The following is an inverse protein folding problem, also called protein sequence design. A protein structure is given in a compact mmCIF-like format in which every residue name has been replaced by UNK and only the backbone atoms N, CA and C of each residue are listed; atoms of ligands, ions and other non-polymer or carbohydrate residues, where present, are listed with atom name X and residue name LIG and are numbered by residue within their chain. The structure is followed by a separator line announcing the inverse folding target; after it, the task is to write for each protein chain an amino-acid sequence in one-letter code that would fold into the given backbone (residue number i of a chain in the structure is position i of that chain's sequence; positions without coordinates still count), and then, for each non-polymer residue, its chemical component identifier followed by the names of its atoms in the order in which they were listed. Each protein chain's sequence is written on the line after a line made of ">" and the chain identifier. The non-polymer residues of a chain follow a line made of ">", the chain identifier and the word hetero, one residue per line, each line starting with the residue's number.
data_IF_824607793078
#
_entry.id   IF_824607793078
#
_cell.length_a   1.000
_cell.length_b   1.000
_cell.length_c   1.000
_cell.angle_alpha   90.00
_cell.angle_beta   90.00
_cell.angle_gamma   90.00
#
_symmetry.space_group_name_H-M   'P 1'
#
loop_
_entity.id
_entity.type
_entity.pdbx_description
1 polymer ?
#
# COMPACT_ATOMS: atom_id res chain seq x y z
N UNK A 1 -13.51 -4.89 73.29
CA UNK A 1 -13.69 -4.74 71.60
C UNK A 1 -12.48 -4.70 71.06
N UNK A 2 -12.69 -6.00 70.19
CA UNK A 2 -12.29 -7.08 68.88
C UNK A 2 -12.45 -6.68 67.36
N UNK A 3 -12.20 -5.23 66.99
CA UNK A 3 -11.58 -5.17 65.93
C UNK A 3 -11.03 -6.82 64.89
N UNK A 4 -11.60 -7.43 64.24
CA UNK A 4 -11.14 -8.51 63.40
C UNK A 4 -11.26 -7.99 62.20
N UNK A 5 -10.26 -7.35 61.70
CA UNK A 5 -9.74 -7.51 60.23
C UNK A 5 -9.82 -8.28 59.17
N UNK A 6 -10.90 -8.33 57.99
CA UNK A 6 -10.86 -9.26 57.13
C UNK A 6 -9.28 -10.03 55.99
N UNK A 7 -9.76 -11.31 56.25
CA UNK A 7 -8.62 -11.75 55.62
C UNK A 7 -8.79 -11.76 54.22
N UNK A 8 -7.67 -11.51 53.39
CA UNK A 8 -7.75 -11.11 51.75
C UNK A 8 -7.36 -12.42 51.68
N UNK A 9 -8.64 -13.27 51.03
CA UNK A 9 -7.79 -14.44 50.39
C UNK A 9 -7.19 -14.22 48.43
N UNK A 10 -5.75 -14.13 48.63
CA UNK A 10 -5.31 -14.62 47.19
C UNK A 10 -5.62 -15.29 46.66
N UNK A 11 -6.63 -15.65 45.22
CA UNK A 11 -6.51 -16.88 44.51
C UNK A 11 -5.23 -16.79 43.66
N UNK A 12 -4.65 -18.06 43.46
CA UNK A 12 -3.55 -18.01 42.81
C UNK A 12 -3.71 -17.76 40.82
N UNK A 13 -2.90 -17.29 40.19
CA UNK A 13 -3.39 -17.04 38.85
C UNK A 13 -3.82 -18.25 37.94
N UNK A 14 -4.90 -18.56 37.39
CA UNK A 14 -5.13 -19.76 36.56
C UNK A 14 -4.33 -19.90 35.27
N UNK A 15 -3.08 -20.61 35.62
CA UNK A 15 -2.05 -20.84 34.46
C UNK A 15 -3.27 -21.37 33.21
N UNK A 16 -3.37 -20.26 31.97
CA UNK A 16 -3.88 -21.11 30.70
C UNK A 16 -3.21 -21.66 30.48
N UNK A 17 -3.33 -22.67 29.53
CA UNK A 17 -2.50 -23.51 28.97
C UNK A 17 -2.22 -22.67 27.94
N UNK A 18 -0.84 -23.08 27.43
CA UNK A 18 0.22 -22.64 26.13
C UNK A 18 -0.63 -22.86 25.01
N UNK A 19 -1.17 -23.06 24.18
CA UNK A 19 -1.78 -23.47 23.33
C UNK A 19 -0.62 -23.89 22.08
N UNK A 20 0.16 -23.77 22.05
CA UNK A 20 1.89 -24.27 21.31
C UNK A 20 0.62 -24.63 19.76
N UNK A 21 0.33 -23.34 19.00
CA UNK A 21 0.15 -23.93 17.87
C UNK A 21 1.32 -24.30 16.83
N UNK A 22 1.29 -25.72 16.19
CA UNK A 22 2.69 -25.88 15.33
C UNK A 22 2.85 -24.81 14.36
N UNK A 23 4.15 -24.29 15.02
CA UNK A 23 4.80 -23.88 13.89
C UNK A 23 5.03 -24.43 12.60
N UNK A 24 3.87 -24.00 11.20
CA UNK A 24 4.27 -24.26 9.90
C UNK A 24 5.54 -23.27 9.60
N UNK A 25 6.42 -24.21 9.80
CA UNK A 25 8.01 -23.00 9.05
C UNK A 25 7.48 -23.11 7.57
N UNK A 26 6.88 -22.30 6.80
CA UNK A 26 6.97 -21.54 6.07
C UNK A 26 8.52 -21.40 5.31
N UNK A 27 8.67 -22.48 4.52
CA UNK A 27 10.42 -22.75 4.10
C UNK A 27 10.71 -21.89 3.11
N UNK A 28 10.89 -20.68 3.25
CA UNK A 28 11.33 -19.48 2.18
C UNK A 28 12.77 -20.15 1.56
N UNK A 29 12.36 -20.03 -0.03
CA UNK A 29 13.62 -20.59 -0.12
C UNK A 29 14.75 -19.85 -0.45
N UNK A 30 15.67 -20.07 -0.51
CA UNK A 30 17.19 -19.17 -0.24
C UNK A 30 17.40 -17.99 -1.10
N UNK A 31 16.67 -18.48 -2.32
CA UNK A 31 16.61 -17.00 -3.48
C UNK A 31 15.76 -15.91 -2.91
N UNK A 32 14.99 -16.00 -1.60
CA UNK A 32 14.12 -14.81 -1.14
C UNK A 32 14.81 -15.10 -0.42
N UNK A 33 15.91 -15.26 0.03
CA UNK A 33 16.05 -14.54 1.76
C UNK A 33 17.49 -13.24 1.52
N UNK A 34 17.32 -12.32 2.70
CA UNK A 34 18.51 -11.92 2.58
C UNK A 34 19.06 -11.41 4.41
N UNK A 35 20.31 -11.89 4.11
CA UNK A 35 21.11 -12.15 5.74
C UNK A 35 20.97 -10.29 6.23
N UNK A 36 21.91 -9.69 5.20
CA UNK A 36 21.55 -8.11 5.44
C UNK A 36 20.55 -7.23 4.33
N UNK A 37 20.02 -5.98 4.83
CA UNK A 37 19.55 -5.03 3.73
C UNK A 37 19.87 -3.97 4.29
N UNK A 38 20.35 -3.05 3.40
CA UNK A 38 20.58 -1.63 3.62
C UNK A 38 19.52 -0.89 2.86
N UNK A 39 18.22 -0.16 3.06
CA UNK A 39 17.58 0.34 2.21
C UNK A 39 18.50 1.27 0.98
N UNK A 40 17.48 0.90 0.31
CA UNK A 40 17.84 1.99 -1.44
C UNK A 40 18.40 2.84 -1.22
N UNK A 41 17.66 4.20 -0.35
CA UNK A 41 17.88 5.59 0.01
C UNK A 41 19.04 5.63 0.92
N UNK A 42 19.88 5.20 1.42
CA UNK A 42 20.81 5.04 1.96
C UNK A 42 22.39 5.00 1.20
N UNK A 43 22.16 4.34 0.05
CA UNK A 43 23.30 3.68 -1.16
C UNK A 43 23.01 5.40 -1.84
N UNK A 44 22.50 6.42 -2.16
CA UNK A 44 22.41 7.38 -2.76
C UNK A 44 23.74 8.68 -2.61
N UNK A 45 24.58 8.77 -3.61
CA UNK A 45 25.38 9.49 -3.85
C UNK A 45 24.70 11.29 -3.37
N UNK A 46 25.69 11.95 -2.88
CA UNK A 46 25.70 13.62 -2.78
C UNK A 46 24.52 14.31 -4.21
N UNK A 47 25.00 13.60 -5.43
CA UNK A 47 24.52 14.06 -6.38
C UNK A 47 23.39 13.69 -6.81
N UNK A 48 23.27 12.46 -6.18
CA UNK A 48 21.71 11.38 -6.48
C UNK A 48 20.80 12.66 -6.19
N UNK A 49 21.06 12.78 -4.74
CA UNK A 49 20.16 13.09 -3.34
C UNK A 49 19.74 14.33 -4.25
N UNK A 50 20.66 15.82 -4.58
CA UNK A 50 20.17 17.20 -5.64
C UNK A 50 19.78 16.91 -6.39
N UNK A 51 20.15 16.01 -7.39
CA UNK A 51 19.12 15.34 -8.07
C UNK A 51 17.58 15.45 -8.29
N UNK A 52 17.70 14.54 -7.41
CA UNK A 52 16.11 14.13 -7.11
C UNK A 52 15.38 15.13 -6.15
N UNK A 53 15.90 16.24 -5.67
CA UNK A 53 15.60 17.02 -4.73
C UNK A 53 15.01 18.11 -5.80
N UNK A 54 15.88 18.36 -7.23
CA UNK A 54 15.78 19.40 -8.03
C UNK A 54 14.50 18.58 -8.99
N UNK A 55 14.63 17.36 -9.26
CA UNK A 55 13.46 16.92 -9.64
C UNK A 55 11.73 17.03 -8.87
N UNK A 56 11.62 17.21 -7.98
CA UNK A 56 11.04 17.11 -6.97
C UNK A 56 10.10 18.42 -6.70
N UNK A 57 11.04 19.49 -7.11
CA UNK A 57 10.51 20.95 -7.13
C UNK A 57 10.05 21.13 -8.24
N UNK A 58 10.23 20.76 -9.52
CA UNK A 58 10.01 20.91 -10.93
C UNK A 58 8.93 20.32 -10.88
N UNK A 59 8.57 19.18 -10.26
CA UNK A 59 7.16 18.64 -10.76
C UNK A 59 6.36 19.60 -9.70
N UNK A 60 6.42 20.10 -8.77
CA UNK A 60 5.50 20.66 -7.83
C UNK A 60 5.48 21.73 -8.77
N UNK A 61 6.45 22.67 -9.22
CA UNK A 61 6.07 23.89 -10.33
C UNK A 61 5.12 23.32 -11.18
N UNK A 62 5.24 21.96 -11.85
CA UNK A 62 4.00 22.07 -13.08
C UNK A 62 4.06 20.06 -12.67
N UNK A 63 2.47 19.81 -12.13
CA UNK A 63 2.42 19.09 -11.48
C UNK A 63 1.94 17.86 -12.87
N UNK A 64 2.63 16.62 -12.97
CA UNK A 64 2.90 16.07 -13.98
C UNK A 64 2.90 14.50 -13.79
N UNK A 65 2.92 14.51 -12.48
CA UNK A 65 3.44 13.61 -11.25
C UNK A 65 2.54 11.89 -11.51
N UNK A 66 1.30 12.33 -11.60
CA UNK A 66 0.14 11.06 -11.84
C UNK A 66 -0.22 11.59 -13.22
N UNK A 67 -0.58 10.39 -14.03
CA UNK A 67 -1.76 10.32 -15.28
C UNK A 67 -2.86 11.25 -15.61
N UNK A 68 -3.10 12.14 -14.65
CA UNK A 68 -4.13 13.23 -14.71
C UNK A 68 -3.48 14.51 -14.62
N UNK A 69 -2.08 14.55 -15.03
CA UNK A 69 -1.21 15.36 -16.07
C UNK A 69 -1.82 16.72 -15.62
N UNK A 70 -1.71 17.30 -14.61
CA UNK A 70 -3.03 18.29 -14.11
C UNK A 70 -1.99 19.98 -14.58
N UNK A 71 -0.70 19.99 -14.79
CA UNK A 71 -0.11 20.79 -14.56
C UNK A 71 0.27 22.15 -14.01
N UNK A 72 -0.33 22.33 -12.95
CA UNK A 72 -0.39 22.94 -11.55
C UNK A 72 0.74 23.30 -11.37
N UNK A 73 1.01 24.32 -11.07
CA UNK A 73 1.84 25.34 -10.26
C UNK A 73 1.82 24.83 -8.43
N UNK A 74 2.20 23.46 -7.60
CA UNK A 74 1.29 23.72 -6.69
C UNK A 74 2.69 25.07 -5.12
N UNK A 75 3.75 25.08 -6.13
CA UNK A 75 4.75 25.70 -5.13
C UNK A 75 3.57 27.21 -5.19
N UNK A 76 2.79 27.68 -6.28
CA UNK A 76 1.85 29.13 -6.26
C UNK A 76 0.65 28.43 -5.65
N UNK A 77 0.25 28.05 -5.25
CA UNK A 77 -1.06 27.76 -4.25
C UNK A 77 -2.18 26.66 -5.16
N UNK A 78 -1.63 26.26 -6.45
CA UNK A 78 -2.93 25.97 -7.43
C UNK A 78 -2.61 23.96 -6.75
N UNK A 79 -3.88 24.03 -7.10
CA UNK A 79 -4.42 22.57 -6.74
C UNK A 79 -5.00 21.93 -7.96
N UNK A 80 -4.57 20.49 -8.07
CA UNK A 80 -5.07 19.21 -9.39
C UNK A 80 -5.92 18.80 -8.95
N UNK A 81 -6.36 17.72 -9.70
CA UNK A 81 -7.60 16.70 -9.05
C UNK A 81 -7.41 15.98 -8.16
N UNK A 82 -6.14 15.88 -7.50
CA UNK A 82 -6.48 15.46 -6.10
C UNK A 82 -6.34 16.53 -4.79
N UNK A 83 -6.34 17.38 -5.30
CA UNK A 83 -6.58 18.74 -4.54
C UNK A 83 -5.46 19.05 -3.59
N UNK A 84 -4.24 18.85 -3.63
CA UNK A 84 -3.41 18.70 -2.68
C UNK A 84 -2.44 20.13 -3.42
N UNK A 85 -1.69 21.03 -2.77
CA UNK A 85 -1.13 21.62 -2.87
C UNK A 85 0.45 21.48 -2.85
N UNK A 86 1.55 22.60 -2.35
CA UNK A 86 2.30 22.57 -1.80
C UNK A 86 2.82 21.40 -0.79
N UNK A 87 2.15 21.65 0.42
CA UNK A 87 1.97 20.62 1.67
C UNK A 87 1.24 19.40 1.36
N UNK A 88 2.01 18.04 2.00
CA UNK A 88 1.15 17.14 1.86
C UNK A 88 -0.07 16.85 2.87
N UNK A 89 -1.37 16.44 2.44
CA UNK A 89 -2.42 16.52 3.53
C UNK A 89 -2.25 14.81 4.28
N UNK A 90 -2.60 14.75 5.33
CA UNK A 90 -2.01 13.27 5.81
C UNK A 90 -3.22 12.99 7.03
N UNK A 91 -3.71 11.77 6.98
CA UNK A 91 -5.17 11.90 8.03
C UNK A 91 -4.51 10.94 9.35
N UNK A 92 -3.50 9.88 9.10
CA UNK A 92 -3.20 9.39 10.03
C UNK A 92 -1.49 8.89 9.86
N UNK A 93 -1.04 8.85 10.72
CA UNK A 93 0.76 8.60 11.21
C UNK A 93 0.46 7.63 12.01
N UNK A 94 0.44 6.36 12.14
CA UNK A 94 0.67 5.48 13.45
C UNK A 94 1.25 3.52 12.91
N UNK A 95 1.96 3.01 13.66
CA UNK A 95 2.27 1.71 13.67
C UNK A 95 1.03 1.02 13.19
N UNK A 96 0.35 1.00 12.00
CA UNK A 96 -0.52 0.12 11.36
C UNK A 96 -0.64 -2.07 11.53
N UNK A 97 -1.86 -2.41 12.25
CA UNK A 97 -1.74 -4.20 11.88
C UNK A 97 -2.37 -4.56 11.09
N UNK A 98 -3.07 -3.73 9.91
CA UNK A 98 -3.61 -4.20 9.11
C UNK A 98 -3.39 -4.09 7.63
N UNK A 99 -1.98 -4.23 7.51
CA UNK A 99 -0.85 -5.24 6.09
C UNK A 99 -0.84 -6.63 6.17
N UNK A 100 -0.48 -6.52 5.32
CA UNK A 100 -0.27 -8.37 5.23
C UNK A 100 0.96 -8.62 6.20
N UNK A 101 1.20 -9.89 6.56
CA UNK A 101 1.37 -10.16 8.03
C UNK A 101 3.23 -9.98 7.28
N UNK A 102 3.82 -10.00 6.43
CA UNK A 102 5.40 -10.28 5.67
C UNK A 102 5.48 -8.76 5.68
N UNK A 103 4.67 -7.50 5.54
CA UNK A 103 4.74 -6.27 5.60
C UNK A 103 4.73 -5.69 7.18
N UNK A 104 3.72 -5.72 8.00
CA UNK A 104 3.50 -5.30 9.21
C UNK A 104 4.20 -5.93 10.77
N UNK A 105 4.50 -7.53 10.24
CA UNK A 105 5.28 -8.33 11.41
C UNK A 105 4.61 -8.33 12.43
N UNK A 106 5.53 -8.24 13.75
CA UNK A 106 5.12 -7.92 15.12
C UNK A 106 5.09 -7.10 15.35
N UNK A 107 5.59 -5.65 15.05
CA UNK A 107 5.73 -4.32 15.44
C UNK A 107 4.72 -3.22 15.01
N UNK A 108 3.97 -4.14 13.43
CA UNK A 108 3.32 -2.97 12.72
C UNK A 108 4.41 -2.50 11.84
N UNK A 109 3.48 -2.18 10.42
CA UNK A 109 3.98 -1.20 9.95
C UNK A 109 3.75 0.25 9.99
N UNK A 110 4.45 1.11 9.86
CA UNK A 110 4.52 2.10 9.82
C UNK A 110 3.86 3.55 8.89
N UNK A 111 2.59 3.38 8.85
CA UNK A 111 1.73 3.75 8.39
C UNK A 111 1.68 5.47 8.14
N UNK A 112 1.40 5.96 6.57
CA UNK A 112 1.31 7.32 7.01
C UNK A 112 0.24 7.28 5.72
N UNK A 113 -0.99 7.56 6.06
CA UNK A 113 -2.30 7.97 5.16
C UNK A 113 -2.75 9.11 5.10
N UNK A 114 -2.08 9.02 3.34
CA UNK A 114 -2.37 10.01 2.64
C UNK A 114 -3.58 10.83 2.32
N UNK A 115 -4.14 11.98 2.80
CA UNK A 115 -5.55 12.31 2.24
C UNK A 115 -5.29 12.63 0.25
N UNK A 116 -6.66 13.04 -0.08
CA UNK A 116 -6.81 12.92 -1.36
C UNK A 116 -6.25 11.42 -2.02
N UNK A 117 -6.69 11.99 -3.22
CA UNK A 117 -6.41 10.45 -4.36
C UNK A 117 -5.97 11.04 -5.63
N UNK A 118 -5.33 10.37 -6.75
CA UNK A 118 -5.58 10.58 -7.98
C UNK A 118 -6.52 9.64 -8.51
N UNK A 119 -7.19 9.16 -7.95
CA UNK A 119 -8.35 7.98 -8.39
C UNK A 119 -9.22 8.08 -7.42
N UNK A 120 -10.51 8.24 -8.15
CA UNK A 120 -11.85 8.82 -7.50
C UNK A 120 -12.74 6.96 -7.32
N UNK A 121 -12.02 5.96 -6.82
CA UNK A 121 -13.13 4.62 -7.23
C UNK A 121 -14.49 4.73 -6.04
N UNK A 122 -14.97 3.92 -6.99
CA UNK A 122 -16.34 3.89 -6.52
C UNK A 122 -16.91 3.41 -5.12
N UNK A 123 -16.08 2.38 -4.74
CA UNK A 123 -15.97 1.35 -3.43
C UNK A 123 -15.15 1.70 -2.54
N UNK A 124 -14.10 3.37 -2.57
CA UNK A 124 -12.98 3.26 -2.21
C UNK A 124 -13.29 2.85 -0.22
N UNK A 125 -13.15 1.80 0.75
CA UNK A 125 -13.26 2.17 1.52
C UNK A 125 -12.88 3.23 2.43
N UNK A 126 -11.14 3.65 1.77
CA UNK A 126 -11.10 5.09 2.98
C UNK A 126 -11.87 6.68 2.37
N UNK A 127 -13.31 6.66 1.87
CA UNK A 127 -13.59 7.26 0.96
C UNK A 127 -13.38 8.49 2.11
N UNK A 128 -13.55 8.92 3.68
CA UNK A 128 -13.64 10.05 3.59
C UNK A 128 -12.31 11.06 3.33
N UNK A 129 -11.11 10.14 3.60
CA UNK A 129 -9.82 10.23 3.44
C UNK A 129 -9.58 10.64 1.98
N UNK A 130 -9.94 10.09 1.03
CA UNK A 130 -9.37 9.43 -0.59
C UNK A 130 -10.57 11.41 -1.14
N UNK A 131 -11.45 11.46 -0.79
CA UNK A 131 -12.80 12.03 -1.62
C UNK A 131 -12.77 13.60 -0.53
N UNK A 132 -12.79 13.22 0.99
CA UNK A 132 -13.04 14.29 1.52
C UNK A 132 -12.12 15.41 2.42
N UNK A 133 -10.88 14.44 1.74
CA UNK A 133 -9.48 15.00 2.39
C UNK A 133 -9.32 15.67 4.12
N UNK A 134 -9.98 14.39 4.80
CA UNK A 134 -10.08 15.13 6.10
C UNK A 134 -8.38 14.30 6.48
N UNK A 135 -8.00 15.70 7.54
CA UNK A 135 -6.17 15.71 7.75
C UNK A 135 -6.09 17.10 8.40
N UNK A 136 -4.59 16.90 8.19
CA UNK A 136 -3.48 17.91 8.71
C UNK A 136 -2.52 18.25 7.58
N UNK A 137 -2.16 19.44 7.08
CA UNK A 137 -0.75 19.54 6.52
C UNK A 137 0.38 19.70 7.11
N UNK A 138 1.08 18.89 6.42
CA UNK A 138 2.92 18.82 6.41
C UNK A 138 3.89 19.16 5.42
N UNK A 139 4.62 20.04 5.89
CA UNK A 139 5.81 19.90 5.01
C UNK A 139 6.78 18.56 4.55
N UNK A 140 7.60 18.85 3.63
CA UNK A 140 8.52 17.67 3.87
C UNK A 140 9.75 17.08 4.77
N UNK A 141 9.56 18.15 5.92
CA UNK A 141 10.78 18.54 6.83
C UNK A 141 9.83 17.87 8.01
N UNK A 142 8.62 18.38 7.94
CA UNK A 142 7.70 17.98 9.02
C UNK A 142 7.15 16.25 8.63
N UNK A 143 6.59 15.80 7.59
CA UNK A 143 7.07 14.77 7.39
C UNK A 143 7.95 13.38 7.58
N UNK A 144 9.17 13.96 7.39
CA UNK A 144 10.22 13.51 7.80
C UNK A 144 10.90 13.32 9.28
N UNK A 145 10.32 14.26 9.66
CA UNK A 145 10.39 13.80 11.38
C UNK A 145 9.35 12.94 11.47
N UNK A 146 8.30 12.67 11.17
CA UNK A 146 7.66 11.67 11.57
C UNK A 146 7.87 10.12 11.16
N UNK A 147 8.80 10.64 9.85
CA UNK A 147 9.21 8.81 9.66
C UNK A 147 10.47 8.34 10.90
N UNK A 148 11.02 9.34 10.93
CA UNK A 148 12.38 8.96 11.80
C UNK A 148 11.27 8.63 13.62
N UNK A 149 10.53 9.44 13.94
CA UNK A 149 9.34 8.80 15.06
C UNK A 149 9.06 7.82 14.98
N UNK A 150 8.33 7.05 13.97
CA UNK A 150 7.72 6.21 13.90
C UNK A 150 8.72 4.53 13.87
N UNK A 151 10.02 4.95 13.51
CA UNK A 151 11.14 4.05 13.15
C UNK A 151 11.29 4.22 14.81
N UNK A 152 11.97 5.04 15.94
CA UNK A 152 12.50 5.25 16.48
C UNK A 152 11.60 5.13 18.46
N UNK A 153 10.11 5.54 17.92
CA UNK A 153 8.92 5.39 19.18
C UNK A 153 8.13 4.32 19.02
N UNK A 154 7.75 4.46 17.29
CA UNK A 154 6.97 3.27 17.07
C UNK A 154 7.67 2.26 16.91
N UNK A 155 8.99 1.82 17.04
CA UNK A 155 9.91 0.48 16.46
C UNK A 155 9.38 -0.36 15.33
N UNK A 156 8.53 -0.06 14.42
CA UNK A 156 8.26 0.19 13.34
C UNK A 156 9.14 -0.74 12.37
N UNK A 157 8.83 -1.81 11.80
CA UNK A 157 9.03 -2.62 10.21
C UNK A 157 9.45 -1.97 9.13
N UNK A 158 9.01 -1.04 9.05
CA UNK A 158 9.40 -0.18 7.83
C UNK A 158 8.09 1.13 7.52
N UNK A 159 8.79 1.74 6.66
CA UNK A 159 7.97 3.33 6.78
C UNK A 159 7.08 2.93 5.56
N UNK A 160 5.41 3.35 5.63
CA UNK A 160 4.61 2.98 4.77
C UNK A 160 3.80 3.98 4.27
N UNK A 161 3.99 4.64 3.34
CA UNK A 161 3.27 5.77 2.30
C UNK A 161 1.89 4.95 1.74
N UNK A 162 1.08 5.51 2.16
CA UNK A 162 -0.49 4.96 1.82
C UNK A 162 -0.65 5.40 0.96
N UNK A 163 -1.47 5.07 -0.63
CA UNK A 163 -1.80 5.92 -1.34
C UNK A 163 -1.04 7.54 -1.70
N UNK A 164 0.72 7.27 -2.09
CA UNK A 164 1.46 8.33 -1.79
C UNK A 164 1.72 8.96 -3.54
N UNK A 165 0.62 7.94 -4.94
CA UNK A 165 1.16 8.51 -5.96
C UNK A 165 0.63 10.01 -6.18
N UNK A 166 0.17 11.08 -5.75
CA UNK A 166 -0.48 12.45 -5.88
C UNK A 166 0.36 13.17 -4.98
N UNK A 167 1.25 12.69 -4.30
CA UNK A 167 2.25 13.71 -3.33
C UNK A 167 3.85 13.19 -3.24
N UNK A 168 3.94 12.17 -4.74
CA UNK A 168 5.61 11.69 -4.63
C UNK A 168 6.83 12.84 -4.43
N UNK A 169 6.54 13.58 -4.99
CA UNK A 169 7.44 14.76 -5.36
C UNK A 169 7.75 14.96 -3.48
N UNK A 170 6.67 15.10 -2.74
CA UNK A 170 6.72 15.71 -1.22
C UNK A 170 6.95 14.21 -0.22
N UNK A 171 7.06 13.09 -0.70
CA UNK A 171 7.02 12.03 -0.17
C UNK A 171 8.78 11.40 -0.34
N UNK A 172 8.86 11.62 -1.53
CA UNK A 172 10.58 12.08 -1.97
C UNK A 172 11.91 13.37 -0.81
N UNK A 173 11.07 14.51 -1.29
CA UNK A 173 11.63 14.87 -0.42
C UNK A 173 11.84 14.61 1.38
N UNK A 174 10.70 14.19 1.83
CA UNK A 174 10.60 13.39 3.08
C UNK A 174 11.76 12.58 3.46
N UNK A 175 11.58 11.55 2.34
CA UNK A 175 12.39 10.48 2.56
C UNK A 175 14.06 11.02 2.78
N UNK A 176 14.76 12.03 1.84
CA UNK A 176 15.71 12.52 1.48
C UNK A 176 16.17 13.68 3.04
N UNK A 177 15.42 14.34 3.11
CA UNK A 177 15.51 14.82 4.61
C UNK A 177 15.46 14.03 5.52
N UNK A 178 14.85 13.12 5.81
CA UNK A 178 14.99 11.63 6.96
C UNK A 178 16.39 11.22 6.84
N UNK A 179 17.37 10.88 6.09
CA UNK A 179 18.92 10.42 5.65
C UNK A 179 19.75 11.16 6.89
N UNK A 180 19.72 12.27 6.80
CA UNK A 180 20.82 12.69 8.21
C UNK A 180 19.75 12.73 9.08
N UNK A 181 18.92 12.78 9.20
CA UNK A 181 18.08 12.00 10.81
C UNK A 181 18.11 10.96 10.99
N UNK A 182 18.86 9.87 10.12
CA UNK A 182 19.07 8.31 10.58
C UNK A 182 18.11 7.57 10.54
N UNK A 183 17.27 7.92 9.34
CA UNK A 183 16.21 6.96 8.70
C UNK A 183 16.94 5.60 8.45
N UNK A 184 16.33 4.40 9.16
CA UNK A 184 17.47 3.07 8.49
C UNK A 184 16.54 2.10 8.36
N UNK A 185 15.27 1.46 7.93
CA UNK A 185 14.09 1.21 7.99
C UNK A 185 13.59 1.11 6.18
N UNK A 186 12.93 0.32 5.71
CA UNK A 186 12.43 0.49 4.44
C UNK A 186 11.85 0.90 4.26
N UNK A 187 11.21 1.35 2.66
CA UNK A 187 10.41 2.25 2.57
C UNK A 187 9.34 1.60 2.05
N UNK A 188 7.86 1.42 1.94
CA UNK A 188 6.92 0.65 1.69
C UNK A 188 6.35 1.50 0.71
N UNK A 189 5.73 1.52 -0.65
CA UNK A 189 5.12 2.49 -1.61
C UNK A 189 3.80 2.03 -1.99
N UNK A 190 2.89 2.39 -1.28
CA UNK A 190 1.69 1.46 -1.12
C UNK A 190 0.52 1.92 -2.19
N UNK A 191 0.80 1.96 -3.21
CA UNK A 191 -0.32 2.41 -4.33
C UNK A 191 -0.78 2.04 -5.02
N UNK A 192 -2.04 2.22 -5.64
CA UNK A 192 -2.82 2.35 -6.75
C UNK A 192 -3.06 1.35 -7.89
N UNK A 193 -1.24 1.70 -7.96
CA UNK A 193 -0.99 1.24 -9.64
C UNK A 193 -1.03 2.24 -10.80
N UNK A 194 -1.71 3.87 -10.41
CA UNK A 194 -1.59 4.49 -10.96
C UNK A 194 -0.96 5.50 -11.13
N UNK A 195 0.38 5.40 -11.17
CA UNK A 195 1.50 6.01 -11.32
C UNK A 195 2.11 6.74 -12.47
N UNK A 196 2.47 7.46 -12.82
CA UNK A 196 3.32 7.91 -14.01
C UNK A 196 5.24 7.91 -14.13
N UNK A 197 5.23 7.23 -15.13
CA UNK A 197 6.37 6.60 -15.28
C UNK A 197 8.14 7.52 -14.72
N UNK A 198 7.44 8.97 -14.72
CA UNK A 198 8.43 9.82 -14.16
C UNK A 198 8.10 9.98 -12.88
N UNK A 199 7.07 9.78 -12.03
CA UNK A 199 6.84 9.43 -10.83
C UNK A 199 7.73 8.24 -10.31
N UNK A 200 7.45 7.11 -10.47
CA UNK A 200 8.38 5.79 -10.93
C UNK A 200 9.59 6.12 -10.82
N UNK A 201 10.21 6.97 -11.81
CA UNK A 201 11.77 7.55 -12.05
C UNK A 201 12.07 8.05 -10.70
N UNK A 202 11.62 9.47 -9.95
CA UNK A 202 11.93 10.12 -9.00
C UNK A 202 11.96 8.81 -7.57
N UNK A 203 11.40 8.20 -7.14
CA UNK A 203 11.01 7.34 -6.88
C UNK A 203 11.87 6.22 -6.71
N UNK A 204 12.88 5.86 -7.73
CA UNK A 204 13.77 4.75 -7.88
C UNK A 204 14.73 5.17 -6.92
N UNK A 205 15.51 4.20 -6.09
CA UNK A 205 16.51 4.04 -5.07
C UNK A 205 15.59 4.78 -3.77
N UNK A 206 14.97 5.67 -3.74
CA UNK A 206 14.25 5.70 -2.52
C UNK A 206 12.88 4.69 -1.93
N UNK A 207 12.39 3.74 -2.40
CA UNK A 207 11.54 2.81 -1.95
C UNK A 207 12.62 1.40 -2.26
N UNK A 208 12.25 0.83 -1.32
CA UNK A 208 12.53 -0.85 -1.01
C UNK A 208 11.25 -1.66 -1.38
N UNK A 209 9.92 -1.41 -1.04
CA UNK A 209 9.18 -2.52 -1.69
C UNK A 209 7.84 -1.62 -2.17
N UNK A 210 7.52 -2.23 -3.14
CA UNK A 210 6.15 -1.50 -4.20
C UNK A 210 4.99 -2.60 -3.47
N UNK A 211 4.00 -2.13 -2.69
CA UNK A 211 2.75 -2.76 -2.45
C UNK A 211 1.79 -2.22 -3.31
N UNK A 212 1.68 -3.17 -4.40
CA UNK A 212 0.74 -2.17 -5.73
C UNK A 212 -0.13 -2.81 -5.98
N UNK A 213 -1.38 -2.32 -5.90
CA UNK A 213 -3.19 -2.56 -6.17
C UNK A 213 -2.99 -2.98 -7.68
N UNK A 214 -3.50 -3.96 -8.32
CA UNK A 214 -4.37 -4.29 -9.80
C UNK A 214 -5.34 -4.22 -9.61
N UNK A 215 -6.14 -3.35 -9.33
CA UNK A 215 -7.74 -3.09 -9.68
C UNK A 215 -8.30 -3.88 -10.36
N UNK A 216 -8.21 -3.21 -11.85
CA UNK A 216 -9.34 -3.76 -12.86
C UNK A 216 -8.69 -3.80 -14.22
N UNK A 217 -8.94 -4.80 -14.88
CA UNK A 217 -8.09 -4.74 -16.40
C UNK A 217 -8.68 -4.34 -17.39
N UNK A 218 -9.90 -4.02 -17.49
CA UNK A 218 -10.80 -3.08 -17.99
C UNK A 218 -11.18 -1.59 -18.48
N UNK A 219 -11.07 -1.50 -19.57
CA UNK A 219 -11.02 0.85 -19.70
C UNK A 219 -12.77 0.75 -19.05
N UNK A 220 -13.33 -0.30 -19.70
CA UNK A 220 -14.70 0.19 -19.29
C UNK A 220 -15.39 0.23 -17.55
N UNK A 221 -14.82 -0.94 -17.36
CA UNK A 221 -15.35 -1.21 -15.82
C UNK A 221 -14.25 -0.35 -14.73
N UNK A 222 -12.99 0.19 -15.85
CA UNK A 222 -12.29 0.96 -14.97
C UNK A 222 -12.62 2.92 -15.34
N UNK A 223 -13.00 2.99 -16.16
CA UNK A 223 -13.74 4.22 -16.11
C UNK A 223 -15.26 4.59 -15.23
N UNK A 224 -15.60 3.49 -15.57
CA UNK A 224 -16.84 3.05 -14.63
C UNK A 224 -16.68 3.31 -13.11
N UNK A 225 -15.46 2.91 -12.32
CA UNK A 225 -15.72 2.13 -10.93
C UNK A 225 -14.30 3.06 -10.39
N UNK A 226 -13.56 3.66 -11.23
CA UNK A 226 -12.46 4.05 -10.98
C UNK A 226 -12.02 5.58 -11.47
N UNK A 227 -13.25 5.86 -12.32
CA UNK A 227 -13.07 7.20 -13.21
C UNK A 227 -11.77 7.60 -13.61
N UNK A 228 -10.59 6.19 -14.26
CA UNK A 228 -9.91 6.47 -15.12
C UNK A 228 -10.11 5.12 -16.18
N UNK A 229 -9.98 5.57 -17.75
CA UNK A 229 -10.40 4.97 -18.60
C UNK A 229 -8.90 4.09 -19.15
N UNK A 230 -8.05 4.93 -18.47
CA UNK A 230 -6.28 4.63 -18.99
C UNK A 230 -5.72 3.53 -17.70
N UNK A 231 -6.62 3.48 -16.77
CA UNK A 231 -5.88 2.91 -15.30
C UNK A 231 -5.42 0.98 -15.71
N UNK A 232 -6.16 0.62 -16.78
CA UNK A 232 -5.64 -0.68 -17.08
C UNK A 232 -3.99 -0.69 -17.71
N UNK A 233 -3.89 -0.18 -18.46
CA UNK A 233 -2.45 0.18 -19.36
C UNK A 233 -1.68 0.77 -18.35
N UNK A 234 -1.83 1.64 -17.61
CA UNK A 234 -0.97 2.40 -16.49
C UNK A 234 -0.90 1.73 -15.80
N UNK A 235 -1.39 0.58 -14.57
CA UNK A 235 -1.37 -0.33 -13.99
C UNK A 235 -0.08 -1.49 -14.28
N UNK A 236 -0.69 -1.69 -15.78
CA UNK A 236 0.34 -3.02 -16.47
C UNK A 236 1.77 -2.32 -16.54
N UNK A 237 2.16 -1.32 -16.85
CA UNK A 237 3.20 -0.17 -17.42
C UNK A 237 3.73 -0.11 -16.22
N UNK A 238 3.13 0.56 -15.17
CA UNK A 238 3.28 1.05 -13.52
C UNK A 238 4.34 -0.21 -12.74
N UNK A 239 3.51 -1.29 -12.98
CA UNK A 239 3.80 -2.70 -11.90
C UNK A 239 4.79 -3.39 -12.86
N UNK A 240 5.51 -3.38 -14.39
CA UNK A 240 6.54 -3.69 -14.28
C UNK A 240 7.53 -2.88 -13.99
N UNK A 241 7.51 -1.49 -13.78
CA UNK A 241 8.41 -0.39 -13.94
C UNK A 241 8.83 -0.56 -12.28
N UNK A 242 7.88 -1.20 -11.77
CA UNK A 242 8.44 -1.35 -10.28
C UNK A 242 9.11 -2.84 -9.78
N UNK A 243 8.95 -3.47 -10.93
CA UNK A 243 9.18 -4.69 -10.38
C UNK A 243 10.67 -4.80 -11.19
N UNK A 244 10.90 -4.17 -12.06
CA UNK A 244 12.30 -3.58 -12.46
C UNK A 244 13.11 -3.19 -11.93
N UNK A 245 12.86 -2.32 -11.08
CA UNK A 245 13.43 -1.12 -10.19
C UNK A 245 13.67 -2.40 -8.33
N UNK A 246 12.81 -2.93 -7.93
CA UNK A 246 12.82 -3.62 -7.20
C UNK A 246 13.27 -5.14 -7.04
N UNK A 247 12.66 -6.12 -8.09
CA UNK A 247 12.82 -7.46 -8.37
C UNK A 247 11.46 -7.95 -7.67
N UNK A 248 11.43 -9.16 -7.74
CA UNK A 248 10.90 -10.14 -6.56
C UNK A 248 10.62 -9.93 -4.71
N UNK A 249 9.76 -10.21 -4.66
CA UNK A 249 9.86 -9.85 -2.91
C UNK A 249 10.75 -10.70 -2.33
N UNK A 250 11.46 -10.25 -1.20
CA UNK A 250 12.82 -10.86 -0.28
C UNK A 250 12.20 -10.52 0.97
N UNK A 251 12.89 -11.50 2.00
CA UNK A 251 12.67 -11.47 3.53
C UNK A 251 14.04 -11.47 4.05
N UNK A 252 13.94 -10.67 5.25
CA UNK A 252 14.78 -11.01 6.76
C UNK A 252 14.23 -12.87 6.80
N UNK A 253 15.56 -13.36 7.55
CA UNK A 253 14.97 -14.56 8.17
C UNK A 253 13.87 -14.82 9.17
N UNK A 254 13.71 -13.53 9.84
CA UNK A 254 12.05 -13.66 10.50
C UNK A 254 11.03 -13.76 9.65
N UNK A 255 11.30 -13.88 8.09
CA UNK A 255 10.04 -13.50 7.30
C UNK A 255 9.30 -12.23 6.88
N UNK A 256 10.19 -11.08 7.89
CA UNK A 256 9.15 -9.89 7.15
C UNK A 256 10.32 -9.66 5.75
N UNK A 257 8.86 -8.55 5.45
CA UNK A 257 9.82 -8.17 3.63
C UNK A 257 10.84 -7.44 3.90
N UNK A 258 11.63 -6.99 3.39
CA UNK A 258 13.10 -6.35 2.62
C UNK A 258 13.13 -5.24 1.59
N UNK A 259 12.36 -5.91 0.22
CA UNK A 259 12.50 -5.39 -1.00
C UNK A 259 12.13 -6.12 -1.53
N UNK A 260 11.49 -5.77 -2.84
CA UNK A 260 10.82 -6.35 -3.61
C UNK A 260 9.10 -5.73 -3.82
N UNK A 261 8.95 -6.76 -4.87
CA UNK A 261 7.19 -6.38 -5.42
C UNK A 261 5.96 -7.02 -4.66
N UNK A 262 5.28 -6.59 -4.32
CA UNK A 262 3.99 -7.37 -3.86
C UNK A 262 3.06 -6.66 -4.50
N UNK A 263 1.90 -7.60 -5.26
CA UNK A 263 0.98 -7.32 -5.93
C UNK A 263 -0.40 -7.60 -5.18
N UNK A 264 -0.94 -6.65 -5.12
CA UNK A 264 -2.52 -7.07 -4.56
C UNK A 264 -3.78 -7.13 -5.64
N UNK A 265 -4.39 -7.98 -5.46
CA UNK A 265 -5.94 -7.89 -6.28
C UNK A 265 -7.11 -7.94 -5.17
N UNK A 266 -7.86 -7.00 -5.36
CA UNK A 266 -8.87 -7.36 -4.25
C UNK A 266 -10.37 -7.96 -5.39
N UNK A 267 -10.21 -8.93 -5.61
CA UNK A 267 -12.06 -9.65 -6.30
C UNK A 267 -13.18 -8.95 -5.70
N UNK A 268 -13.77 -8.49 -6.99
CA UNK A 268 -15.17 -8.19 -6.82
C UNK A 268 -16.32 -8.75 -7.52
N UNK A 269 -17.25 -8.60 -6.86
CA UNK A 269 -17.96 -9.70 -7.64
C UNK A 269 -18.64 -8.61 -8.62
N UNK A 270 -18.82 -9.97 -9.78
CA UNK A 270 -19.04 -9.68 -11.41
C UNK A 270 -17.82 -9.36 -12.39
N UNK A 271 -16.41 -9.14 -11.49
CA UNK A 271 -15.45 -8.94 -12.40
C UNK A 271 -14.22 -9.89 -12.28
N UNK A 272 -14.67 -11.07 -11.85
CA UNK A 272 -13.99 -12.24 -11.56
C UNK A 272 -13.28 -12.76 -12.80
N UNK A 273 -13.67 -12.55 -14.27
CA UNK A 273 -13.09 -12.55 -15.27
C UNK A 273 -11.83 -11.64 -15.62
N UNK A 274 -11.82 -10.48 -15.06
CA UNK A 274 -10.61 -9.43 -15.08
C UNK A 274 -9.66 -9.99 -14.32
N UNK A 275 -10.05 -10.32 -12.89
CA UNK A 275 -9.28 -10.55 -11.85
C UNK A 275 -8.34 -11.75 -12.60
N UNK A 276 -8.72 -12.90 -12.72
CA UNK A 276 -8.17 -14.10 -13.73
C UNK A 276 -6.92 -13.54 -14.79
N UNK A 277 -7.50 -12.38 -15.73
CA UNK A 277 -6.60 -11.99 -16.78
C UNK A 277 -5.48 -11.05 -15.85
N UNK A 278 -5.94 -10.80 -14.87
CA UNK A 278 -4.58 -9.71 -14.42
C UNK A 278 -3.82 -10.71 -13.66
N UNK A 279 -4.05 -12.16 -13.51
CA UNK A 279 -3.17 -13.35 -12.69
C UNK A 279 -2.53 -13.61 -13.79
N UNK A 280 -2.48 -14.04 -14.86
CA UNK A 280 -2.32 -14.04 -16.21
C UNK A 280 -1.41 -13.35 -16.68
N UNK A 281 -1.61 -12.01 -16.19
CA UNK A 281 -0.76 -11.00 -16.86
C UNK A 281 0.31 -10.67 -16.28
N UNK A 282 0.16 -10.93 -14.12
CA UNK A 282 1.49 -11.15 -13.79
C UNK A 282 2.46 -11.94 -13.78
N UNK A 283 1.81 -13.80 -14.22
CA UNK A 283 2.89 -14.32 -14.43
C UNK A 283 3.47 -14.88 -16.16
N UNK A 284 2.84 -14.16 -16.97
CA UNK A 284 2.91 -13.91 -18.35
C UNK A 284 4.47 -12.53 -18.25
N UNK A 285 3.93 -11.47 -18.01
CA UNK A 285 4.93 -10.17 -18.23
C UNK A 285 5.18 -9.39 -17.03
N UNK A 286 5.54 -10.03 -15.82
CA UNK A 286 5.91 -9.48 -14.85
C UNK A 286 7.26 -10.45 -14.04
N UNK A 287 6.41 -11.37 -13.49
CA UNK A 287 7.36 -12.83 -12.75
C UNK A 287 6.42 -14.09 -12.47
N UNK A 288 6.68 -15.30 -12.69
CA UNK A 288 6.31 -16.36 -11.77
C UNK A 288 6.65 -16.30 -10.75
N UNK A 289 7.54 -15.38 -10.26
CA UNK A 289 7.78 -14.82 -8.68
C UNK A 289 6.82 -13.81 -7.71
N UNK A 290 6.64 -12.87 -8.50
CA UNK A 290 5.51 -12.14 -7.93
C UNK A 290 5.06 -12.61 -6.70
N UNK A 291 4.79 -12.58 -5.70
CA UNK A 291 4.39 -11.75 -4.48
C UNK A 291 3.02 -11.66 -4.40
N UNK A 292 2.10 -11.87 -4.29
CA UNK A 292 0.43 -12.06 -4.86
C UNK A 292 -0.75 -12.14 -3.45
N UNK A 293 -1.05 -11.22 -3.02
CA UNK A 293 -2.56 -11.31 -2.58
C UNK A 293 -3.90 -11.20 -3.41
N UNK A 294 -4.42 -12.20 -2.63
CA UNK A 294 -5.84 -12.30 -3.60
C UNK A 294 -6.92 -11.97 -2.76
N UNK A 295 -7.29 -10.98 -2.52
CA UNK A 295 -7.69 -10.34 -1.40
C UNK A 295 -9.65 -10.76 -1.55
N UNK A 296 -9.68 -11.45 -0.51
CA UNK A 296 -11.40 -11.46 -0.24
C UNK A 296 -12.44 -10.48 0.25
N UNK A 297 -11.80 -9.45 1.24
CA UNK A 297 -12.34 -8.73 2.14
C UNK A 297 -13.12 -7.76 1.11
N UNK A 298 -13.31 -7.88 -0.39
CA UNK A 298 -14.64 -6.65 -0.45
C UNK A 298 -15.46 -6.51 0.22
N UNK A 299 -16.18 -5.42 0.29
CA UNK A 299 -17.40 -4.77 0.67
C UNK A 299 -18.64 -3.68 0.20
N UNK A 300 -19.12 -3.67 -0.11
CA UNK A 300 -20.12 -2.72 -0.77
C UNK A 300 -19.73 -1.29 0.32
N UNK A 301 -19.72 -0.32 -0.25
CA UNK A 301 -18.84 0.96 0.53
C UNK A 301 -19.43 2.70 -0.11
N UNK A 302 -18.89 3.37 0.48
CA UNK A 302 -18.60 4.72 -0.47
C UNK A 302 -19.78 5.02 -0.93
N UNK A 303 -19.76 5.23 -2.51
CA UNK A 303 -20.85 5.29 -3.40
C UNK A 303 -21.68 3.98 -4.28
N UNK A 304 -21.86 2.84 -3.46
CA UNK A 304 -22.36 1.46 -3.71
C UNK A 304 -23.33 1.22 -3.03
N UNK A 305 -24.41 1.21 -3.53
CA UNK A 305 -26.05 0.71 -3.24
C UNK A 305 -26.56 2.06 -2.86
N UNK A 306 -26.07 3.21 -2.69
CA UNK A 306 -26.55 4.13 -2.28
C UNK A 306 -27.63 4.48 -3.59
N UNK A 307 -28.52 5.03 -3.07
CA UNK A 307 -29.78 5.81 -3.73
C UNK A 307 -29.18 6.62 -5.58
N UNK A 308 -30.03 6.12 -6.50
CA UNK A 308 -30.13 7.33 -7.40
C UNK A 308 -30.39 8.47 -7.15
N UNK A 309 -30.10 9.73 -7.46
CA UNK A 309 -30.59 10.85 -7.27
C UNK A 309 -30.92 11.47 -8.26
N UNK A 310 -32.07 10.71 -9.67
CA UNK A 310 -32.04 11.48 -10.91
C UNK A 310 -33.50 9.88 -10.55
N UNK A 311 -34.35 10.90 -11.66
CA UNK A 311 -35.68 10.38 -12.14
C UNK A 311 -36.23 8.55 -12.35
N UNK A 312 -34.90 8.05 -12.48
CA UNK A 312 -34.93 6.75 -12.95
C UNK A 312 -34.84 5.67 -11.47
N UNK A 313 -35.06 5.94 -10.70
CA UNK A 313 -34.95 5.41 -9.11
C UNK A 313 -33.65 4.06 -9.10
N UNK A 314 -33.77 3.39 -8.40
CA UNK A 314 -32.30 2.03 -8.53
C UNK A 314 -31.07 2.71 -7.91
N UNK A 315 -30.38 1.44 -7.45
CA UNK A 315 -29.00 1.98 -7.08
C UNK A 315 -27.95 1.73 -7.45
N UNK A 316 -26.92 2.80 -7.53
CA UNK A 316 -25.53 3.17 -7.62
C UNK A 316 -24.59 1.77 -7.53
N UNK A 317 -24.42 1.22 -8.42
CA UNK A 317 -23.49 0.52 -9.05
C UNK A 317 -23.79 -0.86 -8.25
N UNK A 318 -24.87 -1.21 -8.29
CA UNK A 318 -25.84 -2.21 -8.18
C UNK A 318 -25.42 -3.68 -8.30
N UNK A 319 -24.53 -3.76 -9.34
CA UNK A 319 -23.58 -5.15 -10.02
C UNK A 319 -22.36 -5.52 -8.87
N UNK A 320 -22.13 -4.52 -7.90
CA UNK A 320 -20.98 -4.95 -7.02
C UNK A 320 -21.74 -4.67 -5.70
N UNK A 321 -23.15 -4.51 -5.28
CA UNK A 321 -23.45 -3.83 -4.06
C UNK A 321 -23.98 -5.31 -3.43
N UNK A 322 -22.63 -6.44 -3.41
CA UNK A 322 -22.67 -7.59 -2.33
C UNK A 322 -21.23 -7.98 -1.86
N UNK A 323 -21.08 -8.80 -0.97
CA UNK A 323 -19.63 -9.35 -0.77
C UNK A 323 -19.50 -10.05 -2.08
N UNK A 324 -18.64 -10.39 -1.81
CA UNK A 324 -18.04 -11.33 -3.08
C UNK A 324 -17.96 -12.81 -2.08
N UNK A 325 -18.16 -14.09 -2.67
CA UNK A 325 -18.08 -15.02 -2.73
C UNK A 325 -16.96 -15.90 -2.32
N UNK A 326 -16.96 -16.96 -2.15
CA UNK A 326 -15.50 -18.04 -1.73
C UNK A 326 -15.28 -18.58 -3.39
N UNK A 327 -16.57 -19.38 -3.92
CA UNK A 327 -16.30 -19.38 -5.25
C UNK A 327 -15.82 -18.91 -6.45
N UNK A 328 -15.80 -17.48 -6.08
CA UNK A 328 -15.37 -16.64 -6.92
C UNK A 328 -14.24 -15.65 -6.71
N UNK A 329 -13.89 -16.43 -5.37
CA UNK A 329 -11.77 -15.76 -4.98
C UNK A 329 -11.62 -17.15 -5.23
N UNK A 330 -11.64 -18.38 -4.93
CA UNK A 330 -10.99 -19.34 -5.53
C UNK A 330 -11.13 -19.57 -7.23
N UNK A 331 -11.86 -19.15 -7.86
CA UNK A 331 -11.59 -18.61 -8.86
C UNK A 331 -10.67 -18.52 -9.70
N UNK A 332 -10.09 -16.95 -8.88
CA UNK A 332 -8.99 -16.41 -8.98
C UNK A 332 -7.69 -16.75 -8.77
N UNK A 333 -7.75 -17.00 -7.43
CA UNK A 333 -6.84 -18.24 -7.19
C UNK A 333 -6.21 -19.40 -7.85
N UNK A 334 -7.44 -19.68 -8.43
CA UNK A 334 -7.03 -21.39 -9.44
C UNK A 334 -6.02 -20.55 -10.50
N UNK A 335 -6.72 -19.54 -11.33
CA UNK A 335 -5.90 -19.23 -12.57
C UNK A 335 -5.00 -18.40 -12.56
N UNK A 336 -4.49 -17.63 -10.93
CA UNK A 336 -3.20 -17.35 -10.16
C UNK A 336 -1.92 -18.79 -10.31
N UNK A 337 -2.51 -20.07 -10.18
CA UNK A 337 -1.50 -21.13 -10.12
C UNK A 337 -1.42 -21.58 -11.06
N UNK A 338 -2.70 -21.62 -12.06
CA UNK A 338 -2.79 -22.02 -13.25
C UNK A 338 -1.59 -21.96 -14.35
N UNK A 339 -1.59 -19.95 -13.89
CA UNK A 339 -0.79 -18.94 -14.94
C UNK A 339 0.31 -19.48 -14.22
N UNK A 340 1.42 -20.08 -13.00
CA UNK A 340 2.20 -20.80 -12.78
C UNK A 340 2.57 -19.64 -11.58
N UNK A 341 1.61 -18.73 -11.14
CA UNK A 341 2.13 -18.00 -9.51
C UNK A 341 2.16 -18.83 -8.14
N UNK A 342 3.03 -18.92 -7.76
CA UNK A 342 2.89 -19.89 -6.34
C UNK A 342 3.33 -19.38 -5.23
N UNK A 343 3.69 -18.11 -5.03
CA UNK A 343 4.06 -17.03 -3.67
C UNK A 343 2.51 -16.27 -3.59
N UNK A 344 1.88 -16.97 -2.70
CA UNK A 344 1.02 -15.73 -1.95
C UNK A 344 0.98 -15.86 -0.62
N UNK A 345 0.66 -14.43 -0.16
CA UNK A 345 0.59 -13.93 0.91
C UNK A 345 -0.39 -15.18 2.24
N UNK A 346 -1.12 -15.83 1.56
CA UNK A 346 -1.82 -16.85 2.99
C UNK A 346 -0.84 -18.07 2.78
N UNK A 347 0.52 -17.93 2.15
CA UNK A 347 1.48 -19.09 2.33
C UNK A 347 2.76 -17.88 3.28
N UNK A 348 2.58 -16.95 3.78
CA UNK A 348 3.60 -15.89 4.05
C UNK A 348 3.93 -16.52 5.40
N UNK A 349 5.56 -16.32 5.71
CA UNK A 349 6.64 -16.51 6.57
C UNK A 349 5.97 -16.30 7.97
N UNK A 350 5.58 -14.96 7.84
CA UNK A 350 5.58 -14.31 8.95
C UNK A 350 3.88 -14.36 9.08
N UNK A 351 3.39 -14.63 10.66
CA UNK A 351 2.08 -15.27 10.97
C UNK A 351 1.13 -13.70 11.05
N UNK A 352 2.07 -12.86 11.49
CA UNK A 352 1.29 -11.15 12.04
C UNK A 352 0.32 -12.01 12.97
N UNK A 353 -0.33 -10.49 13.66
CA UNK A 353 -1.87 -10.51 14.30
C UNK A 353 -2.50 -10.85 13.21
N UNK A 354 -3.41 -11.68 13.26
CA UNK A 354 -4.60 -12.19 12.72
C UNK A 354 -5.71 -11.92 13.45
#
# INVERSE_FOLDING_TARGET
>A
MFRSSPRIIRHPPLLQPRVTIPRRSAHIPSAFLLDNYIPRYQLLTDAQISRKKDQAIEHLRKCNICPRMCNVNRLAGETGYCMVGEKVKVSTIAPHFGEEPCIQGTYGSGSVFFSGCSLRCSFCQNHEISHQRAGFDLSPEELADWFVKLQNLGNVHNINAVTPEHVVPQVALAILAAIPMGLRIPIVYNTSSYDSPEALSLMDGLVDIYLADFKLSSSVSSKRLLKADDYPETAKESIKIMHKQVGDLKFNFDGIAQTGLLVRHLVMPTYIEEGKEIMRYLAENVSKDTYVNVMEQYRPTAHVGKANRGKSGGTRYSEINRPVTDPEVDAVKLAAREAGLWRFVEDSPHEGFR
#
